data_IF_768335430657
#
_entry.id   IF_768335430657
#
_cell.length_a   1.000
_cell.length_b   1.000
_cell.length_c   1.000
_cell.angle_alpha   90.00
_cell.angle_beta   90.00
_cell.angle_gamma   90.00
#
_symmetry.space_group_name_H-M   'P 1'
#
loop_
_entity.id
_entity.type
_entity.pdbx_description
1 polymer ?
#
# COMPACT_ATOMS: atom_id res chain seq x y z
N UNK A 1 -15.46 20.88 -13.49
CA UNK A 1 -15.34 19.35 -13.23
C UNK A 1 -14.68 18.90 -11.98
N UNK A 2 -15.25 18.36 -10.55
CA UNK A 2 -14.30 18.33 -10.02
C UNK A 2 -12.65 17.18 -10.34
N UNK A 3 -11.74 18.11 -9.78
CA UNK A 3 -10.40 17.58 -9.85
C UNK A 3 -10.46 16.42 -9.69
N UNK A 4 -9.62 15.26 -10.25
CA UNK A 4 -10.21 14.09 -10.46
C UNK A 4 -8.56 13.39 -9.08
N UNK A 5 -9.06 12.61 -8.36
CA UNK A 5 -7.90 12.21 -7.27
C UNK A 5 -7.72 11.13 -7.03
N UNK A 6 -6.57 10.42 -6.76
CA UNK A 6 -5.86 9.31 -6.14
C UNK A 6 -6.46 8.88 -5.03
N UNK A 7 -7.18 7.81 -4.32
CA UNK A 7 -6.91 7.27 -3.05
C UNK A 7 -6.41 5.98 -2.81
N UNK A 8 -5.07 6.10 -1.64
CA UNK A 8 -4.40 5.64 -1.16
C UNK A 8 -5.46 4.80 -0.14
N UNK A 9 -5.51 3.13 -0.21
CA UNK A 9 -5.87 2.35 0.88
C UNK A 9 -4.86 1.83 1.53
N UNK A 10 -4.56 1.81 2.69
CA UNK A 10 -3.37 1.40 3.20
C UNK A 10 -3.70 0.49 4.75
N UNK A 11 -3.31 -0.88 3.82
CA UNK A 11 -2.96 -2.10 5.13
C UNK A 11 -1.63 -1.99 5.90
N UNK A 12 -1.83 -0.95 6.89
CA UNK A 12 -0.30 -1.14 7.45
C UNK A 12 -0.61 -2.44 8.50
N UNK A 13 -0.73 -3.09 8.64
CA UNK A 13 -0.60 -4.47 9.19
C UNK A 13 0.10 -5.34 9.06
N UNK A 14 -0.69 -5.73 7.17
CA UNK A 14 -0.22 -6.23 6.46
C UNK A 14 1.18 -6.18 6.17
N UNK A 15 1.47 -4.93 5.75
CA UNK A 15 2.57 -4.45 5.60
C UNK A 15 4.09 -4.74 6.57
N UNK A 16 3.58 -4.06 8.06
CA UNK A 16 4.56 -4.43 9.26
C UNK A 16 4.62 -6.00 9.55
N UNK A 17 3.45 -6.74 9.14
CA UNK A 17 3.48 -8.41 9.18
C UNK A 17 4.47 -9.09 7.82
N UNK A 18 3.95 -8.71 7.10
CA UNK A 18 4.86 -9.16 5.83
C UNK A 18 6.50 -8.66 5.95
N UNK A 19 6.78 -7.22 6.53
CA UNK A 19 8.05 -6.83 6.69
C UNK A 19 8.76 -7.69 8.38
N UNK A 20 7.87 -8.02 9.12
CA UNK A 20 8.59 -8.64 10.49
C UNK A 20 8.86 -9.95 10.20
N UNK A 21 7.68 -10.67 9.70
CA UNK A 21 7.92 -12.34 9.58
C UNK A 21 8.89 -12.97 8.38
N UNK A 22 8.49 -12.34 7.05
CA UNK A 22 8.96 -12.50 5.85
C UNK A 22 10.53 -12.23 5.39
N UNK A 23 10.18 -10.69 5.63
CA UNK A 23 12.04 -10.34 5.89
C UNK A 23 13.27 -9.96 6.89
N UNK A 24 12.91 -9.46 7.72
CA UNK A 24 13.45 -9.21 9.55
C UNK A 24 13.85 -10.24 10.00
N UNK A 25 12.71 -11.65 10.39
CA UNK A 25 12.35 -12.41 11.03
C UNK A 25 11.97 -12.15 12.31
N UNK A 26 11.41 -10.96 12.38
CA UNK A 26 11.46 -10.09 13.99
C UNK A 26 10.74 -9.03 13.83
N UNK A 27 10.18 -8.84 14.61
CA UNK A 27 9.14 -7.61 14.52
C UNK A 27 10.18 -6.36 14.07
N UNK A 28 9.69 -5.71 13.23
CA UNK A 28 10.82 -4.21 12.33
C UNK A 28 10.65 -3.15 13.71
N UNK A 29 12.00 -2.63 13.65
CA UNK A 29 12.24 -1.57 14.75
C UNK A 29 11.65 -0.48 13.92
N UNK A 30 10.84 0.52 14.34
CA UNK A 30 10.79 2.23 14.35
C UNK A 30 11.00 2.85 12.90
N UNK A 31 12.49 2.68 13.03
CA UNK A 31 13.36 2.82 12.37
C UNK A 31 13.63 2.42 10.61
N UNK A 32 13.33 1.10 10.70
CA UNK A 32 13.32 -0.16 9.56
C UNK A 32 11.98 0.05 8.57
N UNK A 33 10.44 0.56 9.21
CA UNK A 33 9.17 1.01 9.02
C UNK A 33 9.62 1.62 8.02
N UNK A 34 8.50 1.48 6.70
CA UNK A 34 8.18 2.11 5.66
C UNK A 34 8.02 3.48 6.67
N UNK A 35 8.92 4.71 5.12
CA UNK A 35 8.45 6.51 5.56
C UNK A 35 7.61 6.48 4.68
N UNK A 36 5.91 6.51 5.32
CA UNK A 36 4.91 7.01 4.91
C UNK A 36 4.60 8.55 4.07
N UNK A 37 5.27 9.10 4.75
CA UNK A 37 5.74 10.29 3.57
C UNK A 37 6.05 10.26 2.71
N UNK A 38 7.12 9.33 2.33
CA UNK A 38 7.58 9.11 0.99
C UNK A 38 6.56 8.08 0.15
N UNK A 39 5.66 7.71 0.95
CA UNK A 39 4.62 6.56 -0.33
C UNK A 39 3.44 7.92 -0.63
N UNK A 40 3.45 8.54 0.26
CA UNK A 40 1.87 9.56 -0.32
C UNK A 40 2.91 10.88 -1.48
N UNK A 41 4.00 11.41 -1.22
CA UNK A 41 4.73 12.26 -2.03
C UNK A 41 5.01 11.37 -3.44
N UNK A 42 5.35 9.76 -3.78
CA UNK A 42 5.45 9.11 -4.28
C UNK A 42 3.92 9.31 -5.21
N UNK A 43 2.47 8.81 -4.70
CA UNK A 43 1.86 8.72 -5.54
C UNK A 43 1.38 9.95 -6.06
N UNK A 44 1.88 11.40 -5.22
CA UNK A 44 1.44 12.62 -6.10
C UNK A 44 1.63 12.50 -7.39
N UNK A 45 3.28 12.26 -6.81
CA UNK A 45 4.23 12.30 -8.26
C UNK A 45 3.49 11.25 -9.73
N UNK A 46 3.47 9.97 -9.10
CA UNK A 46 3.07 9.21 -10.26
C UNK A 46 1.97 8.99 -10.99
N UNK A 47 0.93 10.33 -10.41
CA UNK A 47 -0.49 10.06 -10.67
C UNK A 47 -0.65 11.12 -11.19
N UNK A 48 0.34 12.12 -11.08
CA UNK A 48 0.05 14.01 -11.46
C UNK A 48 -1.01 14.44 -11.10
N UNK A 49 -1.26 14.10 -9.81
CA UNK A 49 -2.96 14.75 -9.02
C UNK A 49 -2.68 14.41 -7.80
N UNK A 50 -3.98 15.27 -6.63
CA UNK A 50 -4.19 14.91 -5.30
C UNK A 50 -4.44 13.33 -4.71
N UNK A 51 -3.77 13.18 -4.16
CA UNK A 51 -3.73 11.91 -3.09
C UNK A 51 -4.58 12.17 -1.76
N UNK A 52 -5.07 11.14 -1.63
CA UNK A 52 -6.23 10.82 0.08
C UNK A 52 -5.56 9.83 0.25
N UNK A 53 -4.65 9.90 1.52
CA UNK A 53 -3.95 8.23 1.54
C UNK A 53 -4.94 8.47 2.94
N UNK A 54 -5.33 7.11 2.55
CA UNK A 54 -6.37 6.19 3.62
C UNK A 54 -5.52 5.09 4.70
N UNK A 55 -5.28 5.43 6.10
CA UNK A 55 -4.27 4.48 6.39
C UNK A 55 -5.93 3.62 7.67
N UNK A 56 -5.93 2.41 7.54
CA UNK A 56 -6.55 1.31 8.28
C UNK A 56 -6.25 0.59 9.39
N UNK A 57 -6.64 1.05 10.56
CA UNK A 57 -5.93 0.97 11.86
C UNK A 57 -7.06 0.44 12.41
N UNK A 58 -6.67 -1.88 13.28
CA UNK A 58 -7.60 -1.68 14.15
C UNK A 58 -7.29 -1.04 16.02
N UNK A 59 -8.38 -1.39 16.02
CA UNK A 59 -8.82 -0.34 17.51
C UNK A 59 -9.35 -1.61 18.36
N UNK A 60 -8.72 -2.52 19.02
CA UNK A 60 -8.76 -3.52 19.88
C UNK A 60 -9.26 -3.42 21.01
N UNK A 61 -8.04 -2.73 21.98
CA UNK A 61 -8.75 -1.78 23.13
C UNK A 61 -8.29 -0.35 23.57
N UNK A 62 -6.64 0.28 22.93
CA UNK A 62 -6.44 1.33 22.74
C UNK A 62 -5.33 1.71 21.73
N UNK A 63 -6.10 3.01 21.02
CA UNK A 63 -5.05 3.49 19.97
C UNK A 63 -3.73 3.56 20.01
N UNK A 64 -3.29 3.63 18.74
CA UNK A 64 -1.71 4.36 19.11
C UNK A 64 -1.59 5.84 18.74
N UNK A 65 -2.02 6.66 20.11
CA UNK A 65 -2.16 7.83 19.59
C UNK A 65 -0.96 8.63 18.58
N UNK A 66 0.21 8.12 19.59
CA UNK A 66 1.59 8.82 18.60
C UNK A 66 1.89 8.30 17.18
N UNK A 67 1.07 6.88 16.97
CA UNK A 67 1.43 6.68 15.54
C UNK A 67 0.32 7.64 14.59
N UNK A 68 -1.22 7.39 15.46
CA UNK A 68 -2.01 8.15 14.62
C UNK A 68 -1.96 9.64 14.28
N UNK A 69 -1.25 10.49 15.25
CA UNK A 69 -0.46 11.64 15.18
C UNK A 69 0.34 12.19 14.46
N UNK A 70 1.35 10.93 14.10
CA UNK A 70 2.55 10.86 13.01
C UNK A 70 1.58 10.93 11.68
N UNK A 71 0.66 9.96 11.32
CA UNK A 71 -0.23 9.54 10.22
C UNK A 71 -1.24 11.15 10.09
N UNK A 72 -1.07 11.72 11.05
CA UNK A 72 -1.91 13.07 10.56
C UNK A 72 -1.10 14.46 10.12
N UNK A 73 0.20 14.00 10.58
CA UNK A 73 1.19 15.18 10.34
C UNK A 73 1.57 15.21 8.97
N UNK A 74 1.81 14.00 9.01
CA UNK A 74 2.15 13.53 7.17
C UNK A 74 1.06 13.87 6.16
N UNK A 75 0.03 13.85 6.61
CA UNK A 75 -1.55 14.23 5.66
C UNK A 75 -2.05 13.09 5.43
N UNK A 76 -2.01 11.94 5.91
CA UNK A 76 -2.91 10.46 5.60
C UNK A 76 -3.70 11.05 7.10
N UNK A 77 -5.37 10.32 6.41
CA UNK A 77 -6.79 10.20 7.41
C UNK A 77 -6.72 8.91 7.75
N UNK A 78 -6.21 8.69 9.31
CA UNK A 78 -5.96 7.67 10.07
C UNK A 78 -7.53 7.27 10.16
N UNK A 79 -8.05 5.88 9.93
CA UNK A 79 -9.38 5.29 9.61
C UNK A 79 -9.38 3.91 11.03
N UNK A 80 -9.52 4.44 12.44
CA UNK A 80 -9.95 3.48 13.22
C UNK A 80 -10.86 2.79 12.97
N UNK A 81 -10.55 1.34 13.74
CA UNK A 81 -11.97 0.61 12.89
C UNK A 81 -11.73 -0.28 14.75
N UNK A 82 -13.25 -0.83 15.10
CA UNK A 82 -13.50 -1.53 16.04
C UNK A 82 -14.58 -2.89 15.39
N UNK A 83 -14.52 -4.03 15.83
CA UNK A 83 -15.00 -4.58 15.87
C UNK A 83 -14.88 -6.42 15.47
N UNK A 84 -15.60 -7.61 14.97
CA UNK A 84 -14.89 -9.01 15.06
C UNK A 84 -14.48 -9.09 13.62
N UNK A 85 -13.31 -10.08 13.97
CA UNK A 85 -12.65 -10.74 12.46
C UNK A 85 -11.63 -9.81 12.24
N UNK A 86 -11.75 -9.96 10.43
CA UNK A 86 -10.72 -9.23 9.74
C UNK A 86 -11.00 -7.31 9.31
N UNK A 87 -11.20 -7.02 10.50
CA UNK A 87 -11.65 -5.34 10.56
C UNK A 87 -11.33 -4.51 9.28
N UNK A 88 -10.24 -4.66 9.52
CA UNK A 88 -8.88 -3.28 8.68
C UNK A 88 -9.43 -4.35 6.95
N UNK A 89 -9.68 -5.27 6.33
CA UNK A 89 -10.02 -5.69 5.45
C UNK A 89 -11.01 -5.69 4.83
N UNK A 90 -12.15 -5.98 5.61
CA UNK A 90 -13.37 -5.82 5.71
C UNK A 90 -13.77 -3.86 5.38
N UNK A 91 -13.09 -3.11 6.15
CA UNK A 91 -13.06 -1.57 5.62
C UNK A 91 -12.73 -1.12 4.40
N UNK A 92 -11.35 -1.91 4.02
CA UNK A 92 -10.66 -1.35 3.01
C UNK A 92 -11.81 -2.07 1.73
N UNK A 93 -12.27 -3.41 1.74
CA UNK A 93 -13.11 -3.92 0.57
C UNK A 93 -14.45 -3.16 0.72
N UNK A 94 -15.03 -2.23 1.40
CA UNK A 94 -16.17 -1.44 1.74
C UNK A 94 -15.53 -0.15 1.09
N UNK A 95 -14.43 0.46 0.98
CA UNK A 95 -14.12 1.46 0.92
C UNK A 95 -13.55 1.35 -1.35
N UNK A 96 -13.38 0.43 -1.45
CA UNK A 96 -13.54 0.20 -3.08
C UNK A 96 -14.05 -0.05 -3.30
N UNK A 97 -15.35 -0.97 -2.65
CA UNK A 97 -16.67 -1.00 -3.25
C UNK A 97 -17.27 0.69 -3.27
N UNK A 98 -17.64 1.27 -2.53
CA UNK A 98 -17.77 2.71 -2.72
C UNK A 98 -17.24 3.45 -3.69
N UNK A 99 -15.37 3.32 -3.93
CA UNK A 99 -14.82 3.57 -5.05
C UNK A 99 -14.93 3.33 -6.20
N UNK A 100 -15.83 2.16 -6.34
CA UNK A 100 -16.23 1.26 -8.00
C UNK A 100 -17.06 2.81 -8.69
N UNK A 101 -18.39 3.42 -7.95
CA UNK A 101 -19.21 4.01 -7.84
C UNK A 101 -18.49 5.56 -8.35
N UNK A 102 -17.18 5.87 -8.21
CA UNK A 102 -16.62 7.20 -8.13
C UNK A 102 -15.28 7.29 -9.50
N UNK A 103 -15.59 8.69 -9.86
CA UNK A 103 -14.54 8.98 -11.22
C UNK A 103 -13.14 8.79 -10.29
N UNK A 104 -12.12 8.37 -10.02
CA UNK A 104 -11.24 8.33 -9.11
C UNK A 104 -10.17 7.57 -9.38
N UNK A 105 -8.80 7.18 -9.45
CA UNK A 105 -7.85 6.34 -9.11
C UNK A 105 -7.38 5.99 -7.87
N UNK A 106 -7.10 4.72 -7.78
CA UNK A 106 -6.83 3.79 -6.60
C UNK A 106 -5.70 2.78 -6.57
N UNK A 107 -5.23 2.99 -5.28
CA UNK A 107 -4.28 2.38 -5.18
C UNK A 107 -4.27 1.41 -3.49
N UNK A 108 -4.14 0.52 -3.85
CA UNK A 108 -3.96 -0.72 -2.81
C UNK A 108 -2.68 -0.54 -2.29
N UNK A 109 -2.23 -0.60 -0.94
CA UNK A 109 -1.25 -0.96 0.06
C UNK A 109 -1.36 -2.40 0.57
N UNK A 110 -1.09 -2.94 -0.06
CA UNK A 110 -1.26 -5.02 1.10
C UNK A 110 -1.07 -5.48 -0.37
N UNK A 111 -0.51 -7.03 0.03
CA UNK A 111 -0.79 -7.88 -0.56
C UNK A 111 -0.89 -9.17 -0.01
N UNK A 112 -2.15 -8.97 0.41
CA UNK A 112 -3.52 -10.13 0.18
C UNK A 112 -4.19 -10.28 -1.24
N UNK A 113 -4.59 -11.38 -0.67
CA UNK A 113 -5.23 -11.92 -1.91
C UNK A 113 -7.25 -11.58 -2.26
N UNK A 114 -7.28 -11.14 -0.93
CA UNK A 114 -8.83 -11.20 0.00
C UNK A 114 -9.36 -9.82 -1.19
N UNK A 115 -8.22 -9.04 -1.58
CA UNK A 115 -8.90 -7.91 -2.33
C UNK A 115 -8.46 -8.11 -3.65
N UNK A 116 -8.53 -9.12 -4.52
CA UNK A 116 -8.32 -9.24 -5.87
C UNK A 116 -9.82 -8.79 -6.38
N UNK A 117 -10.83 -9.60 -5.97
CA UNK A 117 -12.32 -9.27 -6.35
C UNK A 117 -12.31 -7.46 -6.65
N UNK A 118 -12.68 -6.73 -5.30
CA UNK A 118 -12.24 -5.38 -5.29
C UNK A 118 -11.76 -4.87 -6.43
N UNK A 119 -10.39 -5.22 -6.50
CA UNK A 119 -9.24 -4.35 -7.30
C UNK A 119 -9.84 -4.46 -8.84
N UNK A 120 -9.94 -5.51 -9.13
CA UNK A 120 -10.78 -6.30 -10.11
C UNK A 120 -12.09 -5.26 -11.01
N UNK A 121 -12.79 -5.30 -9.94
CA UNK A 121 -13.59 -4.24 -10.44
C UNK A 121 -13.56 -2.89 -10.65
N UNK A 122 -12.27 -2.26 -9.74
CA UNK A 122 -11.79 -0.96 -10.16
C UNK A 122 -11.28 -0.76 -11.81
N UNK A 123 -10.36 -2.04 -12.05
CA UNK A 123 -9.49 -2.08 -12.90
C UNK A 123 -10.29 -2.06 -14.55
N UNK A 124 -11.27 -1.70 -13.94
CA UNK A 124 -12.32 -1.35 -15.22
C UNK A 124 -12.07 -0.87 -16.73
N UNK A 125 -11.26 -0.37 -16.64
CA UNK A 125 -10.11 0.56 -17.95
C UNK A 125 -10.41 1.62 -18.01
N UNK A 126 -11.50 2.18 -17.26
CA UNK A 126 -11.22 3.69 -17.05
C UNK A 126 -10.78 4.57 -16.12
N UNK A 127 -9.74 4.08 -15.33
CA UNK A 127 -9.01 4.45 -14.11
C UNK A 127 -7.31 3.84 -13.85
N UNK A 128 -6.79 4.49 -13.30
CA UNK A 128 -5.48 3.43 -13.11
C UNK A 128 -5.29 2.64 -11.67
N UNK A 129 -5.19 1.95 -11.70
CA UNK A 129 -5.36 1.20 -10.44
C UNK A 129 -3.86 0.48 -10.43
N UNK A 130 -3.60 0.74 -8.82
CA UNK A 130 -2.22 0.25 -8.38
C UNK A 130 -2.49 -0.92 -7.24
N UNK A 131 -1.63 -1.93 -7.18
CA UNK A 131 -0.92 -2.01 -5.77
C UNK A 131 0.33 -2.19 -5.67
N UNK A 132 0.48 -1.69 -4.17
CA UNK A 132 1.94 -1.61 -3.88
C UNK A 132 2.24 -2.13 -2.42
N UNK A 133 3.12 -3.42 -2.74
CA UNK A 133 3.89 -4.22 -1.43
C UNK A 133 5.29 -4.39 -2.01
N UNK A 134 5.95 -5.55 -0.89
CA UNK A 134 7.13 -6.26 -1.33
C UNK A 134 6.34 -7.00 -2.48
N UNK A 135 7.01 -6.96 -3.84
CA UNK A 135 6.27 -7.36 -4.88
C UNK A 135 6.81 -8.83 -4.83
N UNK A 136 7.71 -9.67 -4.39
CA UNK A 136 7.34 -11.14 -4.10
C UNK A 136 6.47 -11.74 -3.39
N UNK A 137 6.10 -10.93 -2.16
CA UNK A 137 4.74 -11.54 -1.61
C UNK A 137 3.60 -10.91 -2.08
N UNK A 138 3.49 -10.15 -2.82
CA UNK A 138 1.94 -10.00 -3.37
C UNK A 138 1.34 -11.08 -3.70
N UNK A 139 0.51 -11.01 -4.05
CA UNK A 139 -0.75 -12.37 -4.19
C UNK A 139 -0.68 -12.61 -5.88
N UNK A 140 -0.24 -13.80 -6.30
CA UNK A 140 -0.10 -13.57 -7.92
C UNK A 140 -1.35 -13.54 -8.64
N UNK A 141 -2.60 -13.93 -8.24
CA UNK A 141 -3.87 -13.14 -8.69
C UNK A 141 -3.36 -11.55 -9.21
N UNK A 142 -3.13 -11.10 -8.66
CA UNK A 142 -3.16 -9.43 -8.84
C UNK A 142 -2.27 -8.91 -10.12
N UNK A 143 -1.45 -9.99 -10.73
CA UNK A 143 -0.60 -9.91 -11.82
C UNK A 143 -1.47 -10.35 -13.02
N UNK A 144 -2.59 -10.85 -12.92
CA UNK A 144 -3.54 -11.45 -13.96
C UNK A 144 -4.55 -10.65 -14.04
N UNK A 145 -4.73 -9.44 -13.52
CA UNK A 145 -5.59 -8.44 -13.49
C UNK A 145 -5.02 -7.90 -14.82
N UNK A 146 -6.06 -7.58 -15.82
CA UNK A 146 -5.47 -6.60 -16.65
C UNK A 146 -5.53 -4.79 -16.92
N UNK A 147 -4.47 -4.06 -17.06
CA UNK A 147 -4.40 -2.25 -16.43
C UNK A 147 -3.70 -2.36 -14.82
N UNK A 148 -3.98 -3.19 -14.29
CA UNK A 148 -3.13 -3.11 -12.46
C UNK A 148 -1.76 -3.16 -12.94
N UNK A 149 -1.65 -1.96 -12.42
CA UNK A 149 -0.37 -1.53 -11.94
C UNK A 149 0.61 -2.19 -10.63
N UNK A 150 1.84 -3.04 -10.70
CA UNK A 150 2.63 -3.36 -9.45
C UNK A 150 3.54 -2.83 -9.30
N UNK A 151 3.85 -1.92 -7.99
CA UNK A 151 4.91 -1.54 -7.53
C UNK A 151 5.22 -2.07 -6.17
N UNK A 152 7.10 -2.01 -6.01
CA UNK A 152 7.52 -2.10 -4.76
C UNK A 152 7.62 -1.08 -4.02
N UNK A 153 7.65 -1.19 -2.76
CA UNK A 153 7.83 -0.55 -1.49
C UNK A 153 9.24 0.20 -1.13
N UNK A 154 9.79 -0.70 -1.52
CA UNK A 154 11.47 -0.10 -1.32
C UNK A 154 12.12 0.04 -2.91
N UNK A 155 12.22 -0.52 -4.18
CA UNK A 155 12.96 -0.32 -5.33
C UNK A 155 11.90 0.74 -6.19
N UNK A 156 10.78 1.10 -6.09
CA UNK A 156 9.82 1.99 -6.85
C UNK A 156 9.65 2.79 -6.16
N UNK A 157 9.35 2.99 -4.83
CA UNK A 157 8.65 4.13 -3.75
C UNK A 157 10.19 4.94 -2.97
N UNK A 158 11.52 3.77 -2.73
CA UNK A 158 12.16 4.52 -2.17
C UNK A 158 12.06 4.60 -0.29
N UNK A 159 10.63 3.63 -0.20
CA UNK A 159 10.16 3.94 1.20
C UNK A 159 11.12 3.67 2.42
N UNK A 160 12.25 3.38 2.31
CA UNK A 160 13.32 2.60 3.05
C UNK A 160 14.38 4.18 3.77
N UNK A 161 14.63 3.96 4.73
CA UNK A 161 16.24 4.65 4.85
C UNK A 161 17.60 3.61 4.26
N UNK A 162 17.58 2.29 4.41
CA UNK A 162 18.41 1.61 4.43
C UNK A 162 17.84 0.34 3.86
N UNK A 163 18.98 -0.21 2.94
CA UNK A 163 18.56 -1.56 1.85
C UNK A 163 17.75 -2.66 2.71
N UNK A 164 16.88 -3.24 2.71
CA UNK A 164 16.14 -4.61 3.18
C UNK A 164 16.86 -5.64 2.75
N UNK A 165 17.46 -6.61 3.93
CA UNK A 165 17.75 -7.88 3.36
C UNK A 165 16.92 -8.93 2.88
N UNK A 166 16.30 -8.18 1.21
CA UNK A 166 15.46 -9.36 1.08
C UNK A 166 15.99 -9.91 -0.72
N UNK A 167 15.66 -10.70 -1.26
CA UNK A 167 15.92 -11.20 -2.58
C UNK A 167 14.61 -11.36 -2.83
N UNK A 168 14.75 -9.82 -4.20
CA UNK A 168 13.24 -9.91 -5.57
C UNK A 168 14.28 -10.75 -6.79
N UNK A 169 13.06 -11.01 -7.91
CA UNK A 169 13.68 -11.33 -9.25
C UNK A 169 13.84 -9.84 -9.81
N UNK A 170 14.96 -9.50 -10.37
CA UNK A 170 14.90 -8.15 -11.09
C UNK A 170 14.77 -8.43 -12.49
N UNK A 171 13.76 -7.50 -12.90
CA UNK A 171 13.95 -7.53 -14.72
C UNK A 171 15.16 -7.07 -15.40
N UNK A 172 15.67 -7.75 -16.53
CA UNK A 172 16.76 -7.80 -17.10
C UNK A 172 17.12 -6.26 -17.36
N UNK A 173 16.28 -5.21 -17.28
CA UNK A 173 16.29 -4.38 -18.65
C UNK A 173 16.92 -2.82 -16.99
N UNK A 174 16.61 -3.49 -15.93
CA UNK A 174 16.28 -2.93 -14.23
C UNK A 174 17.86 -3.15 -13.64
N UNK A 175 18.52 -4.11 -14.37
CA UNK A 175 19.46 -4.83 -13.69
C UNK A 175 21.23 -4.08 -13.57
N UNK A 176 21.63 -3.48 -12.49
CA UNK A 176 22.69 -2.55 -12.50
C UNK A 176 23.69 -3.92 -11.94
N UNK A 177 24.64 -4.23 -12.32
CA UNK A 177 25.57 -5.04 -11.71
C UNK A 177 26.67 -4.06 -10.38
N UNK A 178 26.67 -2.92 -10.40
CA UNK A 178 26.74 -2.12 -9.49
C UNK A 178 26.44 -2.40 -8.01
N UNK A 179 24.69 -2.44 -8.48
CA UNK A 179 24.36 -2.69 -7.21
C UNK A 179 24.53 -3.67 -5.97
N UNK A 180 25.25 -4.73 -6.88
CA UNK A 180 25.78 -6.27 -6.60
C UNK A 180 27.41 -6.36 -5.82
N UNK A 181 28.35 -5.22 -6.67
CA UNK A 181 29.59 -5.17 -6.08
C UNK A 181 30.34 -4.31 -4.89
#
# INVERSE_FOLDING_TARGET
>A
MAERMTYLLVDGENIDATLGTSILGRRPRPEERPRWDRLLEWAERAFDQDVTGLFFLAASTELPISFVQALLAIGFKPVPLSGEGKIVDIAIQRTAEALVEREADVVLVSHDGDFVEQVSRLADGTRQVGVIGFTEFVNSQFRNLPGLRIFDLEYDLGAFNTPLPRVRVIPIDEFDPLDFL
#
